data_IF_403763272119
#
_entry.id   IF_403763272119
#
_cell.length_a   1.000
_cell.length_b   1.000
_cell.length_c   1.000
_cell.angle_alpha   90.00
_cell.angle_beta   90.00
_cell.angle_gamma   90.00
#
_symmetry.space_group_name_H-M   'P 1'
#
loop_
_entity.id
_entity.type
_entity.pdbx_description
1 polymer ?
#
# COMPACT_ATOMS: atom_id res chain seq x y z
N UNK A 1 33.13 60.68 -50.00
CA UNK A 1 33.54 60.20 -48.83
C UNK A 1 32.09 59.04 -47.96
N UNK A 2 32.15 58.75 -46.63
CA UNK A 2 30.89 57.99 -45.60
C UNK A 2 30.47 56.87 -46.49
N UNK A 3 30.41 56.07 -46.09
CA UNK A 3 29.63 54.83 -46.67
C UNK A 3 30.79 53.54 -45.80
N UNK A 4 30.78 53.24 -44.88
CA UNK A 4 31.69 51.98 -44.25
C UNK A 4 31.58 51.28 -42.61
N UNK A 5 30.93 52.50 -41.57
CA UNK A 5 31.09 51.95 -40.41
C UNK A 5 29.98 51.38 -39.70
N UNK A 6 28.71 51.11 -40.41
CA UNK A 6 27.86 50.67 -39.98
C UNK A 6 27.93 49.51 -39.91
N UNK A 7 28.33 48.72 -40.51
CA UNK A 7 28.17 47.42 -41.35
C UNK A 7 29.46 46.64 -39.90
N UNK A 8 30.56 47.41 -39.84
CA UNK A 8 31.75 46.73 -38.99
C UNK A 8 30.72 46.72 -37.60
N UNK A 9 29.76 47.12 -37.06
CA UNK A 9 29.28 47.37 -36.12
C UNK A 9 28.32 46.11 -35.68
N UNK A 10 27.08 46.15 -36.51
CA UNK A 10 26.76 44.88 -36.89
C UNK A 10 26.93 43.65 -37.06
N UNK A 11 28.40 43.31 -37.88
CA UNK A 11 29.10 42.19 -37.76
C UNK A 11 29.61 41.74 -36.79
N UNK A 12 30.34 42.68 -35.17
CA UNK A 12 30.85 42.63 -34.29
C UNK A 12 29.74 42.03 -33.15
N UNK A 13 28.63 43.05 -33.33
CA UNK A 13 27.20 42.50 -32.99
C UNK A 13 26.92 40.92 -32.99
N UNK A 14 26.66 40.30 -34.14
CA UNK A 14 26.37 39.42 -34.83
C UNK A 14 27.88 37.98 -34.58
N UNK A 15 28.97 38.56 -34.30
CA UNK A 15 30.11 37.56 -33.88
C UNK A 15 30.25 37.22 -32.03
N UNK A 16 29.78 38.38 -31.36
CA UNK A 16 29.59 38.55 -29.98
C UNK A 16 27.97 37.57 -29.46
N UNK A 17 27.49 37.34 -30.28
CA UNK A 17 26.14 36.68 -29.90
C UNK A 17 26.25 35.20 -30.26
N UNK A 18 27.04 35.18 -31.26
CA UNK A 18 27.77 33.78 -31.74
C UNK A 18 28.55 32.94 -30.29
N UNK A 19 29.64 33.80 -30.52
CA UNK A 19 30.61 33.03 -29.29
C UNK A 19 29.98 32.82 -27.86
N UNK A 20 29.09 33.41 -27.83
CA UNK A 20 28.38 33.47 -26.44
C UNK A 20 27.91 31.75 -26.59
N UNK A 21 27.69 30.97 -27.80
CA UNK A 21 27.02 29.68 -27.96
C UNK A 21 27.67 28.82 -27.64
N UNK A 22 29.19 29.28 -27.89
CA UNK A 22 29.97 27.91 -28.17
C UNK A 22 31.32 28.42 -27.09
N UNK A 23 31.45 28.63 -25.90
CA UNK A 23 32.56 28.97 -25.20
C UNK A 23 32.33 28.98 -23.63
N UNK A 24 31.69 27.82 -22.81
CA UNK A 24 32.20 27.32 -21.68
C UNK A 24 31.86 25.19 -21.89
N UNK A 25 32.84 24.72 -21.84
CA UNK A 25 33.40 23.37 -21.41
C UNK A 25 33.42 23.61 -20.26
N UNK A 26 32.39 23.45 -19.24
CA UNK A 26 32.55 22.89 -17.77
C UNK A 26 33.15 21.50 -17.85
N UNK A 27 34.48 21.69 -17.27
CA UNK A 27 35.11 19.96 -16.71
C UNK A 27 35.06 19.32 -15.21
N UNK A 28 33.57 19.30 -15.49
CA UNK A 28 33.24 18.27 -14.17
C UNK A 28 33.51 16.91 -14.78
N UNK A 29 34.65 16.93 -14.02
CA UNK A 29 34.85 15.33 -13.68
C UNK A 29 34.47 14.07 -13.81
N UNK A 30 34.31 13.37 -14.61
CA UNK A 30 32.96 12.42 -14.31
C UNK A 30 34.04 11.01 -13.71
N UNK A 31 34.36 11.03 -12.40
CA UNK A 31 35.33 9.41 -11.98
C UNK A 31 34.46 10.54 -10.62
N UNK A 32 33.79 11.16 -10.55
CA UNK A 32 33.04 11.05 -8.49
C UNK A 32 31.58 11.04 -8.57
N UNK A 33 30.54 11.14 -9.47
CA UNK A 33 29.47 10.73 -9.08
C UNK A 33 28.88 9.31 -8.57
N UNK A 34 28.64 9.39 -7.48
CA UNK A 34 27.72 8.27 -6.81
C UNK A 34 26.50 8.12 -7.78
N UNK A 35 25.48 7.34 -7.67
CA UNK A 35 24.26 7.26 -8.50
C UNK A 35 23.48 7.68 -7.52
N UNK A 36 22.26 8.82 -7.98
CA UNK A 36 21.63 9.45 -7.09
C UNK A 36 20.86 8.51 -5.96
N UNK A 37 21.39 9.01 -4.87
CA UNK A 37 20.52 8.41 -3.43
C UNK A 37 19.46 8.86 -3.79
N UNK A 38 18.28 8.02 -4.01
CA UNK A 38 16.92 8.38 -3.91
C UNK A 38 16.72 8.43 -2.48
N UNK A 39 16.98 9.77 -2.06
CA UNK A 39 16.15 10.64 -0.95
C UNK A 39 15.03 9.82 -0.83
N UNK A 40 14.62 9.01 -0.29
CA UNK A 40 13.44 7.97 0.40
C UNK A 40 12.43 9.05 1.40
N UNK A 41 12.17 10.45 1.06
CA UNK A 41 11.26 11.26 1.65
C UNK A 41 10.02 10.21 1.86
N UNK A 42 9.28 10.18 2.78
CA UNK A 42 8.23 8.93 2.62
C UNK A 42 6.96 10.05 1.77
N UNK A 43 6.04 9.08 0.80
CA UNK A 43 5.26 10.02 -0.06
C UNK A 43 4.77 11.20 0.71
N UNK A 44 4.80 12.13 -0.12
CA UNK A 44 3.62 13.26 0.77
C UNK A 44 2.20 13.45 0.37
N UNK A 45 1.64 11.88 0.58
CA UNK A 45 0.01 11.49 0.49
C UNK A 45 0.02 10.52 1.59
N UNK A 46 0.84 10.74 2.83
CA UNK A 46 0.80 9.91 3.80
C UNK A 46 0.23 10.96 5.49
N UNK A 47 -0.34 11.65 5.50
CA UNK A 47 -0.51 12.16 6.38
C UNK A 47 -1.17 11.97 7.28
N UNK A 48 -1.73 10.60 7.38
CA UNK A 48 -2.67 10.00 8.33
C UNK A 48 -2.45 8.93 8.16
N UNK A 49 -1.54 7.92 6.93
CA UNK A 49 -0.52 6.83 6.85
C UNK A 49 -2.17 5.90 6.18
N UNK A 50 -3.51 6.48 6.21
CA UNK A 50 -4.35 5.61 5.82
C UNK A 50 -4.42 5.09 4.13
N UNK A 51 -4.58 4.21 3.76
CA UNK A 51 -4.70 3.42 2.40
C UNK A 51 -5.61 3.83 1.71
N UNK A 52 -6.74 5.09 2.22
CA UNK A 52 -8.20 6.11 2.29
C UNK A 52 -7.69 7.06 2.42
N UNK A 53 -6.93 7.48 2.93
CA UNK A 53 -6.72 9.05 3.19
C UNK A 53 -7.05 9.86 2.81
N UNK A 54 -6.55 10.09 1.21
CA UNK A 54 -7.12 10.90 0.40
C UNK A 54 -8.72 10.72 -0.04
N UNK A 55 -9.25 10.15 0.30
CA UNK A 55 -10.71 10.16 0.24
C UNK A 55 -11.73 10.65 1.91
N UNK A 56 -10.69 10.20 2.49
CA UNK A 56 -11.44 10.85 3.85
C UNK A 56 -11.05 12.28 3.53
N UNK A 57 -10.16 12.61 3.46
CA UNK A 57 -9.79 14.14 3.40
C UNK A 57 -10.30 14.88 1.99
N UNK A 58 -10.73 14.68 1.16
CA UNK A 58 -11.63 14.78 0.03
C UNK A 58 -13.26 14.77 0.63
N UNK A 59 -13.87 14.43 1.27
CA UNK A 59 -14.96 14.20 1.99
C UNK A 59 -15.01 15.01 3.21
N UNK A 60 -14.54 15.70 3.96
CA UNK A 60 -14.13 16.08 4.84
C UNK A 60 -14.05 17.63 4.73
N UNK A 61 -13.17 17.47 3.89
CA UNK A 61 -12.68 19.48 3.03
C UNK A 61 -13.40 19.94 2.25
N UNK A 62 -15.07 19.19 1.90
CA UNK A 62 -15.94 19.50 0.94
C UNK A 62 -16.77 19.47 2.21
N UNK A 63 -17.24 18.75 2.99
CA UNK A 63 -18.31 18.55 3.52
C UNK A 63 -18.08 20.18 4.93
N UNK A 64 -16.96 20.55 4.90
CA UNK A 64 -16.25 21.53 5.69
C UNK A 64 -16.53 23.03 5.27
N UNK A 65 -17.47 22.49 3.67
CA UNK A 65 -17.63 24.45 2.86
C UNK A 65 -19.29 24.34 2.95
N UNK A 66 -19.92 23.83 3.86
CA UNK A 66 -21.37 23.77 4.26
C UNK A 66 -21.55 24.55 5.53
N UNK A 67 -22.04 25.40 5.87
CA UNK A 67 -21.74 26.41 6.86
C UNK A 67 -22.26 25.71 8.14
N UNK A 68 -23.41 24.66 7.96
CA UNK A 68 -24.41 23.85 8.71
C UNK A 68 -23.49 22.56 9.75
N UNK A 69 -22.77 22.18 8.66
CA UNK A 69 -22.14 21.00 9.02
C UNK A 69 -20.95 21.23 9.76
N UNK A 70 -19.83 22.33 9.25
CA UNK A 70 -18.72 22.86 9.67
C UNK A 70 -19.41 23.25 11.22
N UNK A 71 -20.27 23.65 11.26
CA UNK A 71 -20.49 24.49 13.13
C UNK A 71 -20.80 23.32 13.65
N UNK A 72 -21.70 22.05 13.29
CA UNK A 72 -21.85 21.11 13.77
C UNK A 72 -20.43 20.37 14.11
N UNK A 73 -19.21 20.17 13.31
CA UNK A 73 -17.81 19.72 13.23
C UNK A 73 -17.21 20.34 14.51
N UNK A 74 -17.49 21.32 14.64
CA UNK A 74 -16.72 22.39 15.46
C UNK A 74 -17.36 22.22 16.84
N UNK A 75 -18.23 21.70 17.41
CA UNK A 75 -18.89 21.65 18.39
C UNK A 75 -19.07 20.29 18.75
N UNK A 76 -18.76 19.18 18.09
CA UNK A 76 -18.63 17.54 18.19
C UNK A 76 -17.27 17.51 19.25
N UNK A 77 -17.73 16.26 19.86
CA UNK A 77 -16.77 16.05 20.99
C UNK A 77 -16.29 14.38 20.10
N UNK A 78 -15.14 14.29 20.74
CA UNK A 78 -14.62 12.95 19.85
C UNK A 78 -15.72 11.47 19.95
N UNK A 79 -16.60 11.66 21.35
CA UNK A 79 -17.30 10.73 21.26
C UNK A 79 -18.63 10.63 20.31
N UNK A 80 -19.02 11.58 20.54
CA UNK A 80 -20.35 11.88 19.53
C UNK A 80 -19.74 11.68 17.80
N UNK A 81 -18.73 12.32 17.60
CA UNK A 81 -18.15 11.43 16.21
C UNK A 81 -18.32 9.97 16.49
N UNK A 82 -17.40 9.46 16.97
CA UNK A 82 -17.42 7.92 17.08
C UNK A 82 -18.97 7.32 17.28
N UNK A 83 -19.48 7.94 18.06
CA UNK A 83 -20.88 7.62 18.13
C UNK A 83 -21.83 7.57 16.65
N UNK A 84 -21.63 7.85 16.14
CA UNK A 84 -21.96 8.16 14.50
C UNK A 84 -23.19 8.90 14.60
N UNK A 85 -23.36 10.64 15.49
CA UNK A 85 -23.97 11.36 15.65
C UNK A 85 -23.71 12.42 14.68
N UNK A 86 -22.61 12.95 14.49
CA UNK A 86 -22.04 13.32 13.21
C UNK A 86 -22.31 13.34 11.85
N UNK A 87 -22.24 12.06 11.50
CA UNK A 87 -23.17 11.31 10.26
C UNK A 87 -24.32 11.22 10.00
N UNK A 88 -25.35 11.60 11.23
CA UNK A 88 -26.55 12.13 10.76
C UNK A 88 -26.86 13.42 10.80
N UNK A 89 -26.34 14.25 10.81
CA UNK A 89 -26.16 15.48 10.07
C UNK A 89 -25.80 15.52 8.72
N UNK A 90 -25.32 14.92 7.94
CA UNK A 90 -25.37 14.61 6.79
C UNK A 90 -26.96 14.82 5.58
N UNK A 91 -28.00 14.71 6.47
CA UNK A 91 -29.02 15.00 6.19
C UNK A 91 -29.51 16.13 5.93
N UNK A 92 -29.37 17.34 6.49
CA UNK A 92 -29.16 18.48 6.50
C UNK A 92 -28.23 19.25 5.66
N UNK A 93 -27.11 18.55 5.09
CA UNK A 93 -26.07 19.30 4.57
C UNK A 93 -26.47 19.66 2.66
N UNK A 94 -26.68 20.48 1.95
CA UNK A 94 -27.18 20.96 1.20
C UNK A 94 -27.01 20.70 -0.57
N UNK A 95 -27.74 19.65 -1.33
CA UNK A 95 -27.86 19.15 -2.49
C UNK A 95 -26.55 19.34 -3.22
N UNK A 96 -25.68 20.63 -3.41
CA UNK A 96 -24.69 20.69 -3.81
C UNK A 96 -23.74 20.19 -3.80
N UNK A 97 -23.67 19.90 -2.08
CA UNK A 97 -22.52 19.16 -1.61
C UNK A 97 -22.72 17.56 -1.48
N UNK A 98 -24.19 16.84 -1.20
CA UNK A 98 -24.49 15.85 -1.68
C UNK A 98 -23.77 14.91 -2.83
N UNK A 99 -24.35 16.06 -3.94
CA UNK A 99 -23.95 15.32 -5.48
C UNK A 99 -22.66 15.28 -5.70
N UNK A 100 -21.52 15.76 -4.81
CA UNK A 100 -20.29 15.44 -5.27
C UNK A 100 -19.54 14.78 -3.85
N UNK A 101 -20.00 14.26 -3.00
CA UNK A 101 -20.08 13.40 -1.85
C UNK A 101 -20.20 11.82 -2.64
N UNK A 102 -21.66 11.97 -3.58
CA UNK A 102 -21.93 11.14 -4.46
C UNK A 102 -20.76 10.38 -5.39
N UNK A 103 -20.29 11.87 -6.28
CA UNK A 103 -19.54 11.78 -7.24
C UNK A 103 -17.77 11.16 -6.29
N UNK A 104 -17.30 11.43 -5.61
CA UNK A 104 -16.16 11.12 -4.67
C UNK A 104 -15.95 9.62 -4.14
N UNK A 105 -17.34 9.03 -3.51
CA UNK A 105 -17.90 7.60 -3.42
C UNK A 105 -17.45 6.78 -4.89
N UNK A 106 -17.91 7.02 -6.04
CA UNK A 106 -17.82 6.89 -7.53
C UNK A 106 -16.36 6.87 -7.73
N UNK A 107 -15.55 7.73 -7.29
CA UNK A 107 -14.11 7.49 -7.90
C UNK A 107 -13.66 6.80 -7.16
N UNK A 108 -13.77 6.99 -5.27
CA UNK A 108 -13.18 5.97 -4.17
C UNK A 108 -13.45 4.06 -4.97
N UNK A 109 -15.01 4.18 -5.28
CA UNK A 109 -15.64 2.87 -5.64
C UNK A 109 -14.82 2.46 -6.88
N UNK A 110 -14.54 2.96 -7.77
CA UNK A 110 -13.56 2.75 -9.09
C UNK A 110 -12.18 2.54 -8.67
N UNK A 111 -11.47 3.04 -7.63
CA UNK A 111 -10.21 2.49 -7.32
C UNK A 111 -10.13 1.05 -7.06
N UNK A 112 -11.69 0.99 -5.84
CA UNK A 112 -11.26 -0.20 -5.07
C UNK A 112 -11.46 -1.66 -5.97
N UNK A 113 -12.06 -1.19 -7.07
CA UNK A 113 -12.77 -2.22 -8.31
C UNK A 113 -11.33 -2.32 -8.85
N UNK A 114 -10.27 -1.38 -9.44
CA UNK A 114 -9.34 -1.37 -9.83
C UNK A 114 -8.35 -2.17 -9.18
N UNK A 115 -8.22 -1.97 -7.87
CA UNK A 115 -7.17 -3.07 -6.99
C UNK A 115 -7.91 -3.86 -6.72
N UNK A 116 -8.80 -4.59 -6.76
CA UNK A 116 -9.48 -5.86 -6.97
C UNK A 116 -9.24 -6.67 -8.48
N UNK A 117 -9.13 -5.89 -9.39
CA UNK A 117 -8.52 -6.23 -10.16
C UNK A 117 -7.17 -6.61 -10.84
N UNK A 118 -6.84 -5.75 -9.64
CA UNK A 118 -5.38 -5.49 -10.33
C UNK A 118 -4.45 -6.59 -9.33
N UNK A 119 -5.24 -7.34 -8.12
CA UNK A 119 -5.14 -8.58 -7.50
C UNK A 119 -5.36 -9.65 -7.94
N UNK A 120 -6.92 -9.93 -8.90
CA UNK A 120 -6.85 -11.08 -9.44
C UNK A 120 -5.53 -11.28 -11.01
N UNK A 121 -5.53 -10.55 -11.23
CA UNK A 121 -4.61 -10.14 -12.51
C UNK A 121 -3.33 -11.00 -12.44
N UNK A 122 -2.72 -10.57 -11.07
CA UNK A 122 -1.47 -10.99 -9.99
C UNK A 122 -1.46 -12.50 -10.19
N UNK A 123 -2.76 -12.73 -9.23
CA UNK A 123 -3.30 -14.23 -8.98
C UNK A 123 -3.64 -14.80 -9.75
N UNK A 124 -3.01 -15.23 -10.85
CA UNK A 124 -3.01 -15.98 -12.43
C UNK A 124 -4.44 -16.29 -12.88
N UNK A 125 -5.37 -15.52 -12.75
CA UNK A 125 -6.96 -15.59 -12.83
C UNK A 125 -7.65 -16.81 -13.00
N UNK A 126 -7.67 -17.47 -12.29
CA UNK A 126 -8.74 -18.49 -12.39
C UNK A 126 -10.14 -18.13 -13.14
N UNK A 127 -10.62 -19.07 -14.22
CA UNK A 127 -11.64 -18.08 -14.96
C UNK A 127 -12.92 -18.29 -14.63
N UNK A 128 -13.06 -17.69 -13.25
CA UNK A 128 -13.99 -17.97 -11.70
C UNK A 128 -14.48 -16.40 -12.09
N UNK A 129 -15.84 -16.13 -12.45
CA UNK A 129 -16.37 -14.85 -11.92
C UNK A 129 -16.58 -14.56 -11.15
N UNK A 130 -15.67 -14.13 -9.59
CA UNK A 130 -16.00 -13.88 -8.65
C UNK A 130 -16.55 -12.83 -8.72
N UNK A 131 -17.38 -12.38 -7.46
CA UNK A 131 -18.52 -11.65 -7.38
C UNK A 131 -17.38 -10.18 -6.44
N UNK A 132 -17.56 -9.45 -7.75
CA UNK A 132 -16.69 -8.24 -7.38
C UNK A 132 -17.25 -7.67 -6.24
N UNK A 133 -18.93 -7.85 -5.70
CA UNK A 133 -19.58 -7.12 -4.60
C UNK A 133 -19.02 -8.04 -2.99
N UNK A 134 -18.47 -9.16 -3.54
CA UNK A 134 -18.24 -9.69 -2.14
C UNK A 134 -17.19 -9.40 -2.21
N UNK A 135 -15.81 -9.34 -2.85
CA UNK A 135 -14.92 -8.50 -2.39
C UNK A 135 -14.33 -7.38 -2.37
N UNK A 136 -15.52 -6.36 -2.75
CA UNK A 136 -15.46 -5.64 -2.24
C UNK A 136 -16.07 -5.12 -0.23
N UNK A 137 -16.25 -6.30 -0.05
CA UNK A 137 -16.28 -6.57 1.85
C UNK A 137 -15.01 -6.26 2.33
N UNK A 138 -13.74 -6.43 1.42
CA UNK A 138 -12.58 -5.65 2.17
C UNK A 138 -12.35 -4.78 2.54
N UNK A 139 -13.25 -3.84 2.22
CA UNK A 139 -12.88 -2.51 2.43
C UNK A 139 -14.14 -2.10 3.08
N UNK A 140 -13.70 -1.94 5.16
CA UNK A 140 -14.69 -1.57 5.91
C UNK A 140 -14.98 0.19 6.02
N UNK A 141 -14.53 0.79 4.84
CA UNK A 141 -14.83 2.09 5.54
C UNK A 141 -16.13 2.50 4.18
N UNK A 142 -16.88 2.18 3.43
CA UNK A 142 -17.70 2.13 2.62
C UNK A 142 -18.63 1.76 2.56
N UNK A 143 -19.80 1.56 2.33
CA UNK A 143 -21.12 0.90 2.16
C UNK A 143 -21.27 -0.03 0.69
N UNK A 144 -20.61 -0.86 0.21
CA UNK A 144 -20.83 -1.29 -0.88
C UNK A 144 -22.02 -2.06 -1.20
N UNK A 145 -23.03 -1.39 -0.73
CA UNK A 145 -24.21 -1.85 -0.76
C UNK A 145 -25.11 -0.82 -1.68
N UNK A 146 -24.87 0.76 -1.89
CA UNK A 146 -24.98 1.47 -2.27
C UNK A 146 -24.26 2.27 -2.77
N UNK A 147 -23.63 1.81 -4.32
CA UNK A 147 -22.12 2.19 -4.84
C UNK A 147 -22.40 3.50 -5.23
N UNK A 148 -23.62 4.28 -5.84
CA UNK A 148 -23.50 5.57 -6.56
C UNK A 148 -24.26 6.47 -5.58
N UNK A 149 -24.31 6.41 -4.54
CA UNK A 149 -24.79 7.73 -3.34
C UNK A 149 -24.26 7.30 -2.08
N UNK A 150 -23.80 8.83 -1.32
CA UNK A 150 -23.07 8.93 -0.28
C UNK A 150 -24.01 8.99 0.92
N UNK A 151 -24.35 8.37 1.55
CA UNK A 151 -25.32 8.01 2.80
C UNK A 151 -24.48 8.20 4.11
N UNK A 152 -26.01 8.28 5.56
CA UNK A 152 -25.47 8.74 6.42
C UNK A 152 -24.83 6.98 7.05
N UNK A 153 -24.98 6.23 6.21
CA UNK A 153 -23.93 5.18 7.03
C UNK A 153 -22.80 4.97 5.98
N UNK A 154 -22.32 5.66 4.90
CA UNK A 154 -21.31 5.53 4.58
C UNK A 154 -20.15 6.70 5.34
N UNK A 155 -20.79 7.96 5.51
CA UNK A 155 -19.95 8.83 6.66
C UNK A 155 -19.50 7.94 8.05
N UNK A 156 -20.63 7.56 8.49
CA UNK A 156 -20.47 6.94 9.69
C UNK A 156 -19.13 5.22 9.81
N UNK A 157 -19.56 4.42 8.35
CA UNK A 157 -18.28 3.59 8.25
C UNK A 157 -16.88 4.03 8.17
N UNK A 158 -16.71 5.11 7.21
CA UNK A 158 -15.22 5.89 7.14
C UNK A 158 -15.00 6.67 8.41
N UNK A 159 -16.02 7.16 9.14
CA UNK A 159 -15.23 8.02 10.61
C UNK A 159 -15.10 6.75 11.24
N UNK A 160 -15.46 5.36 11.70
CA UNK A 160 -15.31 4.74 12.19
C UNK A 160 -14.33 3.65 12.37
N UNK A 161 -14.13 3.59 10.48
CA UNK A 161 -12.77 2.82 10.07
C UNK A 161 -11.72 3.51 9.94
N UNK A 162 -11.37 5.08 9.74
CA UNK A 162 -10.27 5.93 10.06
C UNK A 162 -10.18 6.17 11.61
N UNK A 163 -10.76 6.22 12.34
CA UNK A 163 -10.81 6.24 13.99
C UNK A 163 -9.90 5.07 14.74
N UNK A 164 -10.56 2.90 14.28
CA UNK A 164 -10.41 2.44 14.46
C UNK A 164 -8.95 2.02 14.11
N UNK A 165 -8.53 2.47 12.78
CA UNK A 165 -7.64 2.21 11.51
C UNK A 165 -6.02 3.39 12.49
N UNK A 166 -6.85 4.44 12.87
CA UNK A 166 -5.88 5.01 13.14
C UNK A 166 -5.06 5.07 14.58
N UNK A 167 -6.47 4.14 15.30
CA UNK A 167 -6.12 3.83 17.03
C UNK A 167 -5.44 2.25 17.11
N UNK A 168 -5.12 1.90 15.98
CA UNK A 168 -4.02 0.84 15.83
C UNK A 168 -3.15 0.80 14.62
N UNK A 169 -3.02 2.11 14.22
CA UNK A 169 -1.89 1.82 12.94
C UNK A 169 -0.75 2.14 13.62
N UNK A 170 -0.30 2.90 14.91
CA UNK A 170 1.00 2.27 15.64
C UNK A 170 1.65 1.39 15.91
N UNK A 171 0.40 0.60 16.84
CA UNK A 171 0.80 -1.21 17.22
C UNK A 171 0.85 -1.97 15.80
N UNK A 172 0.26 -1.55 14.52
CA UNK A 172 0.36 -2.47 13.48
C UNK A 172 1.13 -2.32 12.63
N UNK A 173 2.13 -1.09 12.42
CA UNK A 173 3.51 -0.57 12.24
C UNK A 173 4.25 -1.59 13.01
N UNK A 174 4.24 -1.62 14.68
CA UNK A 174 5.02 -2.92 15.66
C UNK A 174 5.18 -3.90 15.22
N UNK A 175 3.64 -4.37 14.71
CA UNK A 175 3.51 -6.01 14.55
C UNK A 175 4.28 -6.31 12.90
N UNK A 176 3.91 -5.31 12.22
CA UNK A 176 4.93 -5.22 10.58
C UNK A 176 6.63 -5.14 10.75
N UNK A 177 6.98 -4.79 11.19
CA UNK A 177 8.38 -4.22 11.81
C UNK A 177 8.75 -5.62 12.53
N UNK A 178 7.77 -6.08 13.78
CA UNK A 178 8.56 -7.56 14.23
C UNK A 178 8.57 -8.69 13.36
N UNK A 179 7.36 -8.25 12.21
CA UNK A 179 7.55 -9.48 11.66
C UNK A 179 8.64 -9.41 10.37
N UNK A 180 8.89 -8.18 10.08
CA UNK A 180 10.40 -7.56 9.16
C UNK A 180 11.27 -8.49 10.06
N UNK A 181 11.61 -7.83 11.25
CA UNK A 181 12.60 -9.38 12.24
C UNK A 181 13.14 -10.24 12.39
N UNK A 182 11.17 -10.51 12.45
CA UNK A 182 11.59 -12.71 12.57
C UNK A 182 11.65 -13.12 10.91
N UNK A 183 11.14 -12.17 9.64
CA UNK A 183 11.53 -12.93 8.59
C UNK A 183 13.10 -12.75 8.32
N UNK A 184 13.81 -11.78 8.54
CA UNK A 184 15.65 -11.48 8.70
C UNK A 184 16.08 -12.24 8.95
N UNK A 185 15.58 -12.72 10.42
CA UNK A 185 16.25 -13.62 11.34
C UNK A 185 15.83 -14.85 10.99
N UNK A 186 14.85 -15.33 10.70
CA UNK A 186 14.83 -16.65 9.70
C UNK A 186 15.19 -17.35 8.34
N UNK A 187 15.62 -16.13 7.58
CA UNK A 187 16.35 -16.17 6.52
C UNK A 187 17.75 -16.49 6.88
N UNK A 188 18.08 -15.75 7.60
CA UNK A 188 19.44 -16.05 8.39
C UNK A 188 20.01 -17.50 8.50
N UNK A 189 19.15 -17.90 9.30
CA UNK A 189 19.21 -19.09 10.08
C UNK A 189 19.09 -20.32 8.93
N UNK A 190 18.06 -19.89 7.70
CA UNK A 190 18.29 -21.07 6.73
C UNK A 190 19.25 -20.72 5.76
N UNK A 191 19.76 -19.56 5.23
CA UNK A 191 21.22 -19.55 4.95
C UNK A 191 22.43 -19.92 6.08
N UNK A 192 22.69 -20.31 7.04
CA UNK A 192 23.59 -20.72 7.70
C UNK A 192 23.68 -22.32 7.75
N UNK A 193 22.15 -22.37 7.77
CA UNK A 193 21.75 -24.66 7.34
C UNK A 193 22.26 -24.77 6.07
N UNK A 194 22.12 -23.91 5.12
CA UNK A 194 22.95 -24.55 3.58
C UNK A 194 24.10 -24.34 3.41
N UNK A 195 24.89 -23.56 4.72
CA UNK A 195 26.49 -23.15 4.53
C UNK A 195 27.87 -24.18 4.75
N UNK A 196 28.96 -24.19 4.52
CA UNK A 196 29.33 -24.87 4.94
C UNK A 196 29.91 -24.79 6.47
N UNK A 197 30.23 -25.80 7.49
CA UNK A 197 31.37 -25.62 8.62
C UNK A 197 31.92 -24.23 8.72
N UNK A 198 32.88 -24.02 7.73
CA UNK A 198 33.70 -22.83 7.69
C UNK A 198 33.49 -21.90 7.06
N UNK A 199 32.50 -21.80 6.50
CA UNK A 199 31.85 -20.70 5.82
C UNK A 199 30.76 -20.16 6.98
N UNK A 200 29.54 -20.89 7.63
CA UNK A 200 29.38 -20.52 8.79
C UNK A 200 29.55 -19.94 9.64
N UNK A 201 31.04 -20.60 10.47
CA UNK A 201 31.72 -19.55 11.33
C UNK A 201 32.35 -18.30 11.00
N UNK A 202 32.56 -18.01 9.60
CA UNK A 202 32.75 -16.69 8.86
C UNK A 202 31.86 -15.90 9.00
N UNK A 203 30.72 -16.24 8.47
CA UNK A 203 29.21 -15.56 8.59
C UNK A 203 29.00 -15.00 9.97
N UNK A 204 28.94 -16.08 10.86
CA UNK A 204 28.68 -15.95 12.22
C UNK A 204 29.18 -14.49 13.19
N UNK A 205 30.58 -14.42 13.01
CA UNK A 205 31.33 -13.58 13.07
C UNK A 205 32.08 -11.94 11.91
N UNK A 206 31.00 -12.55 11.20
CA UNK A 206 30.81 -11.32 10.25
C UNK A 206 29.93 -10.19 11.03
N UNK A 207 28.52 -11.14 10.96
CA UNK A 207 27.12 -10.72 11.90
C UNK A 207 27.71 -10.08 13.05
N UNK A 208 28.41 -11.13 14.32
CA UNK A 208 28.67 -10.57 15.35
C UNK A 208 29.77 -9.41 15.24
N UNK A 209 30.74 -8.90 13.95
CA UNK A 209 31.31 -7.39 13.87
C UNK A 209 30.19 -6.57 13.77
N UNK A 210 29.14 -6.65 13.28
CA UNK A 210 28.18 -5.62 12.32
C UNK A 210 27.53 -5.41 13.39
N UNK A 211 26.96 -5.66 14.06
CA UNK A 211 26.47 -5.45 15.48
C UNK A 211 27.02 -5.22 16.19
N UNK A 212 28.18 -5.16 16.56
CA UNK A 212 29.47 -4.36 17.06
C UNK A 212 29.47 -3.27 17.23
N UNK A 213 29.38 -2.82 15.42
CA UNK A 213 29.67 -1.49 14.63
C UNK A 213 28.92 -0.76 15.29
N UNK A 214 27.47 -1.25 14.58
CA UNK A 214 26.10 -0.44 14.88
C UNK A 214 25.90 -0.22 16.47
N UNK A 215 26.14 -1.47 17.38
CA UNK A 215 26.06 -0.51 18.76
C UNK A 215 27.01 0.12 19.11
N UNK A 216 27.97 0.88 18.66
CA UNK A 216 29.26 1.73 18.99
C UNK A 216 28.80 2.93 18.19
N UNK A 217 27.31 3.21 18.19
CA UNK A 217 26.88 4.45 17.56
C UNK A 217 27.51 6.18 18.56
N UNK A 218 27.04 6.87 18.63
CA UNK A 218 27.28 8.52 19.09
C UNK A 218 26.08 8.48 20.03
N UNK A 219 26.23 9.01 21.32
CA UNK A 219 25.28 8.96 22.61
C UNK A 219 23.61 9.27 21.63
N UNK A 220 22.43 9.36 21.79
CA UNK A 220 21.17 9.64 21.53
C UNK A 220 20.67 10.22 22.65
N UNK A 221 20.47 11.50 22.38
CA UNK A 221 19.46 12.33 23.54
C UNK A 221 17.96 11.60 23.14
N UNK A 222 17.63 11.89 24.80
CA UNK A 222 16.20 11.30 24.89
C UNK A 222 15.13 12.53 23.92
N UNK A 223 14.39 12.08 23.62
CA UNK A 223 13.16 12.72 22.91
C UNK A 223 12.33 13.74 22.90
N UNK A 224 12.41 14.93 22.96
CA UNK A 224 11.31 16.04 23.09
C UNK A 224 12.16 16.97 24.43
N UNK A 225 14.00 16.01 24.92
CA UNK A 225 14.27 16.73 26.43
C UNK A 225 15.27 17.89 25.39
N UNK A 226 15.48 18.85 26.65
CA UNK A 226 16.27 20.48 26.27
C UNK A 226 17.24 20.13 25.51
N UNK A 227 18.28 18.74 25.86
CA UNK A 227 19.69 18.45 25.13
C UNK A 227 19.19 18.42 23.12
N UNK A 228 18.29 17.59 23.15
CA UNK A 228 17.86 17.36 21.56
C UNK A 228 17.28 18.19 21.06
N UNK A 229 16.13 19.60 21.88
CA UNK A 229 15.75 20.44 21.18
C UNK A 229 16.74 21.58 20.81
N UNK A 230 18.10 21.26 21.83
CA UNK A 230 19.08 22.65 21.84
C UNK A 230 19.77 22.54 20.23
N UNK A 231 20.05 20.68 20.40
CA UNK A 231 21.28 20.12 18.89
C UNK A 231 20.36 20.45 17.99
N UNK A 232 19.16 20.62 17.53
CA UNK A 232 18.33 20.67 16.58
C UNK A 232 18.11 21.84 16.27
N UNK A 233 17.90 23.24 16.97
CA UNK A 233 18.65 24.53 16.85
C UNK A 233 19.57 24.93 16.58
N UNK A 234 20.78 24.16 17.13
CA UNK A 234 21.92 24.87 16.52
C UNK A 234 22.53 23.83 15.08
N UNK A 235 21.94 22.59 14.76
CA UNK A 235 22.66 22.12 13.53
C UNK A 235 21.48 21.74 12.42
N UNK A 236 20.40 22.53 12.39
CA UNK A 236 19.38 22.31 11.98
C UNK A 236 19.06 23.87 11.41
N UNK A 237 18.57 24.58 12.70
CA UNK A 237 18.25 26.00 12.91
C UNK A 237 19.64 26.98 12.48
N UNK A 238 20.68 26.77 13.06
CA UNK A 238 22.00 27.19 13.03
C UNK A 238 22.13 28.73 13.63
N UNK A 239 21.52 28.11 14.88
CA UNK A 239 21.19 28.96 15.99
C UNK A 239 22.02 28.62 17.33
N UNK A 240 22.33 29.92 17.72
CA UNK A 240 22.74 29.76 19.50
C UNK A 240 22.54 29.05 20.57
N UNK A 241 23.07 27.65 21.12
CA UNK A 241 22.19 27.11 21.84
C UNK A 241 22.08 27.64 23.02
N UNK A 242 22.70 28.71 23.82
CA UNK A 242 22.63 29.94 24.73
C UNK A 242 21.31 30.59 24.71
N UNK A 243 20.97 30.93 23.62
CA UNK A 243 20.07 31.79 23.16
C UNK A 243 18.74 30.69 22.81
N UNK A 244 18.48 29.80 23.38
CA UNK A 244 17.29 28.87 22.77
C UNK A 244 16.04 29.50 23.35
N UNK A 245 14.86 29.57 22.75
CA UNK A 245 13.80 29.70 23.22
C UNK A 245 12.76 28.70 22.77
N UNK A 246 11.94 27.46 23.65
CA UNK A 246 11.16 26.52 23.37
C UNK A 246 9.67 27.42 22.46
N UNK A 247 9.41 28.25 22.66
CA UNK A 247 8.61 29.31 21.77
C UNK A 247 8.45 29.80 20.77
N UNK A 248 9.98 30.18 20.19
CA UNK A 248 10.44 30.33 19.05
C UNK A 248 10.81 28.72 18.50
N UNK A 249 11.61 28.37 19.06
CA UNK A 249 11.92 27.36 18.44
C UNK A 249 10.78 26.16 17.59
N UNK A 250 9.23 26.20 18.87
CA UNK A 250 8.04 25.90 17.43
C UNK A 250 7.54 26.26 16.55
N UNK A 251 7.70 27.78 16.59
CA UNK A 251 7.33 28.43 15.73
C UNK A 251 8.16 28.71 14.23
N UNK A 252 9.51 27.48 14.05
CA UNK A 252 10.16 27.64 13.06
C UNK A 252 9.81 26.32 12.59
N UNK A 253 9.72 25.48 13.53
CA UNK A 253 9.04 23.47 13.08
C UNK A 253 7.77 23.60 12.66
N UNK A 254 7.07 24.57 13.03
CA UNK A 254 5.47 24.89 12.67
C UNK A 254 5.11 25.00 11.21
N UNK A 255 5.25 23.79 10.63
CA UNK A 255 5.70 24.28 8.93
C UNK A 255 4.86 24.97 8.56
N UNK A 256 3.94 24.22 8.92
CA UNK A 256 2.38 24.52 8.40
C UNK A 256 1.58 25.65 8.12
N UNK A 257 2.32 26.16 9.33
CA UNK A 257 1.39 27.49 10.25
C UNK A 257 -0.11 27.78 11.04
N UNK A 258 -0.39 26.18 11.55
CA UNK A 258 -1.37 26.38 12.16
C UNK A 258 -1.43 26.26 13.23
N UNK A 259 -0.27 26.65 14.27
CA UNK A 259 0.34 26.55 15.57
C UNK A 259 -0.11 25.22 16.15
N UNK A 260 0.21 24.04 15.62
CA UNK A 260 0.44 22.36 16.30
C UNK A 260 1.54 22.11 15.73
N UNK A 261 2.36 20.96 16.40
CA UNK A 261 3.02 19.74 15.86
C UNK A 261 2.04 19.00 15.63
N UNK A 262 2.03 18.72 14.43
CA UNK A 262 1.63 16.88 13.97
C UNK A 262 3.09 16.39 14.05
N UNK A 263 2.46 14.63 14.06
CA UNK A 263 3.42 13.54 14.09
C UNK A 263 4.90 13.84 12.90
N UNK A 264 4.32 14.38 11.64
CA UNK A 264 5.38 14.35 10.69
C UNK A 264 6.46 15.52 11.37
N UNK A 265 5.63 16.57 11.65
CA UNK A 265 6.79 17.93 12.25
C UNK A 265 7.56 17.11 13.51
N UNK A 266 6.80 16.62 14.72
CA UNK A 266 7.47 15.56 15.43
C UNK A 266 8.96 14.85 15.00
N UNK A 267 8.42 13.72 13.78
CA UNK A 267 9.60 13.15 13.13
C UNK A 267 10.21 13.64 12.71
N UNK A 268 10.59 15.30 11.90
CA UNK A 268 11.48 15.55 11.67
C UNK A 268 12.29 16.24 12.58
N UNK A 269 11.94 16.11 13.50
CA UNK A 269 12.90 16.60 14.90
C UNK A 269 13.94 15.24 15.37
N UNK A 270 13.52 14.07 14.84
CA UNK A 270 14.25 13.01 15.48
C UNK A 270 15.34 13.11 14.49
N UNK A 271 15.15 13.46 13.19
CA UNK A 271 16.11 13.12 12.14
C UNK A 271 17.85 13.16 12.55
N UNK A 272 18.07 14.32 13.25
CA UNK A 272 19.41 14.35 14.10
C UNK A 272 19.80 13.28 15.20
N UNK A 273 18.65 13.08 15.76
CA UNK A 273 19.25 11.97 16.58
C UNK A 273 19.75 10.69 15.91
N UNK A 274 18.56 10.46 15.22
CA UNK A 274 18.86 8.95 14.19
C UNK A 274 19.78 8.85 13.20
N UNK A 275 20.02 10.05 12.56
CA UNK A 275 21.88 10.54 12.17
C UNK A 275 22.72 9.74 12.65
N UNK A 276 22.51 9.83 14.03
CA UNK A 276 24.10 9.24 15.10
C UNK A 276 23.88 7.77 15.15
N UNK A 277 22.83 7.32 14.50
CA UNK A 277 22.80 5.36 14.79
C UNK A 277 22.94 5.24 13.80
N UNK A 278 21.83 5.26 12.69
CA UNK A 278 21.60 4.48 11.38
C UNK A 278 22.62 5.69 9.90
N UNK A 279 23.10 5.25 9.04
CA UNK A 279 23.87 6.07 8.23
C UNK A 279 23.16 4.61 6.39
N UNK A 280 22.46 4.86 5.57
CA UNK A 280 22.00 4.33 4.10
C UNK A 280 23.89 4.18 3.50
N UNK A 281 24.56 4.45 4.09
CA UNK A 281 25.85 3.88 3.43
C UNK A 281 26.69 3.17 4.56
N UNK A 282 26.33 2.24 5.37
CA UNK A 282 26.92 1.39 6.22
C UNK A 282 26.10 0.44 5.41
N UNK A 283 26.74 -0.94 6.24
CA UNK A 283 26.36 -2.42 6.09
C UNK A 283 25.21 -3.06 7.10
N UNK A 284 26.18 -2.89 8.17
CA UNK A 284 25.21 -2.83 9.73
C UNK A 284 23.80 -1.73 10.19
N UNK A 285 23.87 -0.74 9.56
CA UNK A 285 22.65 0.04 9.48
C UNK A 285 21.47 -0.21 8.94
N UNK A 286 20.37 -0.49 9.63
CA UNK A 286 19.08 -1.10 9.14
C UNK A 286 18.04 0.59 8.95
N UNK A 287 17.55 0.65 7.47
CA UNK A 287 17.16 2.16 7.54
C UNK A 287 15.39 1.38 7.89
N UNK A 288 14.96 0.19 7.79
CA UNK A 288 13.78 0.31 8.80
C UNK A 288 13.70 -0.11 9.59
N UNK A 289 15.15 -0.02 10.52
CA UNK A 289 14.60 0.02 12.14
C UNK A 289 14.90 0.95 12.37
N UNK A 290 15.75 2.53 11.92
CA UNK A 290 15.72 3.58 11.79
C UNK A 290 14.09 4.14 11.38
N UNK A 291 12.99 3.63 11.03
CA UNK A 291 12.04 4.21 10.81
C UNK A 291 11.07 4.01 11.73
N UNK A 292 11.42 2.67 12.39
CA UNK A 292 10.47 1.90 13.66
C UNK A 292 11.18 2.98 14.90
N UNK A 293 12.51 3.28 15.21
CA UNK A 293 13.02 3.91 15.66
C UNK A 293 12.47 5.82 16.08
N UNK A 294 12.13 6.08 14.74
CA UNK A 294 11.38 7.54 14.76
C UNK A 294 10.40 7.36 15.31
N UNK A 295 9.16 6.04 14.62
CA UNK A 295 7.81 5.90 15.79
C UNK A 295 8.17 5.36 17.09
N UNK A 296 8.83 5.32 17.57
CA UNK A 296 9.34 4.93 18.85
C UNK A 296 9.37 6.20 19.81
N UNK A 297 10.09 6.59 19.18
CA UNK A 297 10.51 8.41 19.60
C UNK A 297 9.05 9.43 19.54
N UNK A 298 8.52 8.96 17.97
CA UNK A 298 7.70 9.89 18.12
C UNK A 298 6.12 9.41 19.37
N UNK A 299 5.90 8.35 19.57
CA UNK A 299 4.58 7.62 20.25
C UNK A 299 5.48 8.04 22.14
N UNK A 300 6.63 8.25 22.34
CA UNK A 300 6.98 8.38 23.33
C UNK A 300 7.14 9.97 23.51
N UNK A 301 7.41 10.42 22.99
CA UNK A 301 6.50 12.36 22.78
C UNK A 301 5.16 12.59 23.01
N UNK A 302 4.81 12.14 22.08
CA UNK A 302 2.88 12.00 22.18
C UNK A 302 2.53 12.00 23.34
N UNK A 303 2.74 10.67 24.04
CA UNK A 303 2.56 10.51 25.41
C UNK A 303 3.18 11.12 26.54
N UNK A 304 3.91 11.76 26.50
CA UNK A 304 4.36 12.38 27.64
C UNK A 304 3.96 13.81 27.00
N UNK A 305 3.71 14.87 25.76
CA UNK A 305 3.36 15.79 25.85
C UNK A 305 1.86 16.02 24.85
N UNK A 306 1.36 15.33 24.27
CA UNK A 306 0.08 15.67 24.45
C UNK A 306 -1.27 15.21 25.40
N UNK A 307 -1.54 16.10 25.85
CA UNK A 307 -2.65 15.55 27.38
C UNK A 307 -3.73 15.52 26.64
N UNK A 308 -4.50 16.00 25.42
CA UNK A 308 -6.01 15.91 25.26
C UNK A 308 -6.52 14.67 24.46
N UNK A 309 -5.17 14.05 23.62
CA UNK A 309 -5.15 12.92 22.91
C UNK A 309 -5.72 12.98 21.62
N UNK A 310 -5.41 14.27 21.18
CA UNK A 310 -6.01 14.77 19.83
C UNK A 310 -5.10 14.23 18.39
N UNK A 311 -3.54 13.73 19.12
CA UNK A 311 -2.33 13.62 18.07
C UNK A 311 -1.75 15.12 17.58
N UNK A 312 -2.11 15.73 18.39
CA UNK A 312 -1.59 17.39 17.78
C UNK A 312 -1.17 17.87 19.39
N UNK A 313 0.06 17.99 18.94
CA UNK A 313 1.02 19.11 20.32
C UNK A 313 0.36 20.59 19.57
N UNK A 314 -0.31 20.75 20.78
CA UNK A 314 -0.25 22.48 20.88
C UNK A 314 0.75 23.00 21.31
N UNK A 315 0.95 24.52 21.00
CA UNK A 315 1.57 25.43 22.09
C UNK A 315 1.79 25.41 23.68
N UNK A 316 0.51 25.39 23.72
CA UNK A 316 0.47 25.50 25.12
C UNK A 316 0.42 24.13 26.01
N UNK A 317 0.48 22.91 25.36
CA UNK A 317 1.05 21.71 25.59
C UNK A 317 2.68 22.08 25.76
N UNK A 318 2.77 22.01 24.86
CA UNK A 318 4.42 22.29 24.50
C UNK A 318 5.41 23.29 25.43
N UNK A 319 4.66 24.14 25.86
CA UNK A 319 5.32 25.37 27.16
C UNK A 319 4.59 24.72 28.44
N UNK A 320 4.16 23.58 28.50
CA UNK A 320 3.81 23.00 29.55
C UNK A 320 4.94 21.58 30.08
N UNK A 321 5.28 20.85 28.90
CA UNK A 321 6.04 20.09 28.77
C UNK A 321 7.58 20.54 29.29
N UNK A 322 7.72 21.74 28.09
CA UNK A 322 9.25 22.21 28.79
C UNK A 322 9.34 22.98 30.22
N UNK A 323 8.45 22.67 30.84
CA UNK A 323 8.37 23.17 32.32
C UNK A 323 8.54 21.70 33.36
N UNK A 324 8.48 20.77 32.96
CA UNK A 324 8.35 19.71 33.68
C UNK A 324 9.92 19.22 33.64
N UNK A 325 9.82 18.36 34.91
CA UNK A 325 11.16 17.88 35.22
C UNK A 325 11.84 16.66 34.07
N UNK A 326 11.25 16.20 33.36
CA UNK A 326 11.36 15.14 31.87
C UNK A 326 11.97 16.18 31.17
N UNK A 327 12.03 17.22 30.69
CA UNK A 327 12.32 17.63 29.79
C UNK A 327 13.94 18.22 30.17
N UNK A 328 14.34 18.69 31.27
CA UNK A 328 15.64 18.70 31.61
C UNK A 328 16.70 17.24 31.89
N UNK A 329 15.63 16.04 31.60
CA UNK A 329 16.14 14.58 31.53
C UNK A 329 16.99 14.81 30.66
N UNK A 330 18.63 14.21 31.23
CA UNK A 330 19.86 13.75 30.22
C UNK A 330 20.34 12.14 30.04
N UNK A 331 19.08 11.28 30.36
CA UNK A 331 19.21 9.70 30.28
C UNK A 331 19.31 9.97 28.95
N UNK A 332 20.02 8.45 28.17
CA UNK A 332 20.03 8.34 26.70
C UNK A 332 18.78 7.54 26.17
N UNK A 333 18.39 7.72 25.01
CA UNK A 333 17.38 6.58 24.29
C UNK A 333 18.13 5.58 24.47
N UNK A 334 17.32 4.35 24.75
CA UNK A 334 17.23 3.14 24.67
C UNK A 334 17.24 2.71 23.27
N UNK A 335 18.32 2.35 22.40
CA UNK A 335 17.96 2.22 20.96
C UNK A 335 17.48 0.43 20.85
N UNK A 336 17.12 0.38 19.84
CA UNK A 336 16.19 -1.03 19.39
C UNK A 336 17.44 -1.73 19.39
N UNK A 337 18.95 -2.13 19.05
CA UNK A 337 19.74 -3.00 19.38
C UNK A 337 19.62 -3.28 20.76
N UNK A 338 19.41 -2.53 21.26
CA UNK A 338 19.35 -3.06 23.16
C UNK A 338 18.53 -4.07 23.63
N UNK A 339 17.20 -3.66 23.24
CA UNK A 339 16.21 -4.06 23.49
C UNK A 339 15.66 -5.32 22.44
N UNK A 340 15.25 -6.59 23.32
CA UNK A 340 15.02 -7.80 21.96
C UNK A 340 13.53 -7.99 21.98
N UNK A 341 12.82 -7.43 20.80
CA UNK A 341 11.40 -7.64 20.15
C UNK A 341 10.95 -8.44 19.90
N UNK A 342 11.51 -9.76 20.05
CA UNK A 342 11.25 -11.05 20.06
C UNK A 342 11.58 -11.97 20.79
N UNK A 343 10.73 -12.82 21.52
CA UNK A 343 11.79 -14.32 22.45
C UNK A 343 11.78 -15.43 21.04
N UNK A 344 12.17 -16.24 21.33
CA UNK A 344 12.87 -17.72 20.95
C UNK A 344 11.79 -18.40 20.89
N UNK A 345 10.47 -18.22 21.40
CA UNK A 345 9.14 -18.87 21.32
C UNK A 345 8.37 -18.29 20.36
N UNK A 346 8.11 -16.79 20.25
CA UNK A 346 7.96 -16.23 18.96
C UNK A 346 7.83 -16.94 17.76
N UNK A 347 9.53 -16.91 17.60
CA UNK A 347 10.75 -17.32 16.53
C UNK A 347 9.97 -18.97 15.95
N UNK A 348 9.94 -19.27 17.04
CA UNK A 348 9.31 -20.82 16.68
C UNK A 348 8.14 -21.16 16.19
N UNK A 349 7.46 -20.40 16.48
CA UNK A 349 5.46 -20.49 16.56
C UNK A 349 5.69 -19.48 14.99
N UNK A 350 6.49 -18.62 14.45
CA UNK A 350 6.83 -17.88 13.19
C UNK A 350 7.36 -19.04 12.06
N UNK A 351 8.32 -19.52 12.63
CA UNK A 351 8.82 -20.89 11.81
C UNK A 351 8.03 -21.91 11.42
N UNK A 352 7.21 -22.26 12.18
CA UNK A 352 6.03 -22.95 12.23
C UNK A 352 5.14 -23.04 11.48
N UNK A 353 4.81 -21.41 11.34
CA UNK A 353 3.44 -20.79 10.54
C UNK A 353 4.04 -21.04 9.08
N UNK A 354 5.30 -20.53 8.77
CA UNK A 354 5.94 -21.08 7.49
C UNK A 354 5.69 -22.21 6.88
N UNK A 355 6.28 -22.94 7.27
CA UNK A 355 5.96 -24.54 7.74
C UNK A 355 4.86 -25.29 7.37
N UNK A 356 3.69 -24.34 7.73
CA UNK A 356 2.60 -24.67 7.55
C UNK A 356 2.00 -24.02 6.31
N UNK A 357 2.10 -22.85 5.94
CA UNK A 357 2.04 -22.10 4.53
C UNK A 357 2.71 -22.57 3.27
N UNK A 358 3.57 -23.11 3.82
CA UNK A 358 4.74 -23.66 2.66
C UNK A 358 3.89 -24.74 2.53
N UNK A 359 3.61 -25.94 2.87
CA UNK A 359 2.36 -27.31 2.59
C UNK A 359 1.02 -26.76 2.20
N UNK A 360 0.49 -25.69 2.50
CA UNK A 360 -1.05 -25.44 2.29
C UNK A 360 -0.56 -24.59 0.81
N UNK A 361 0.42 -23.89 0.35
CA UNK A 361 1.30 -23.43 -0.76
C UNK A 361 0.73 -24.92 -1.86
N UNK A 362 2.22 -26.03 -1.51
CA UNK A 362 2.43 -27.16 -1.67
C UNK A 362 0.74 -27.79 -2.33
N UNK A 363 0.25 -27.87 -1.24
CA UNK A 363 -1.05 -28.87 -2.09
C UNK A 363 -2.06 -27.84 -3.00
N UNK A 364 -2.31 -26.73 -2.78
CA UNK A 364 -2.66 -26.01 -4.03
C UNK A 364 -2.02 -25.81 -5.11
N UNK A 365 -0.67 -25.74 -5.47
CA UNK A 365 -0.10 -26.12 -6.34
C UNK A 365 -0.26 -27.44 -7.19
N UNK A 366 0.21 -28.39 -6.16
CA UNK A 366 -0.83 -29.80 -6.84
C UNK A 366 -1.84 -29.76 -7.03
N UNK A 367 -2.91 -29.23 -6.43
CA UNK A 367 -4.81 -29.31 -6.53
C UNK A 367 -4.94 -28.59 -8.01
N UNK A 368 -3.70 -27.47 -8.07
CA UNK A 368 -3.67 -26.62 -9.66
C UNK A 368 -3.54 -27.14 -10.79
N UNK A 369 -2.54 -28.43 -10.44
CA UNK A 369 -1.57 -29.34 -11.76
C UNK A 369 -2.69 -30.26 -11.76
N UNK A 370 -3.09 -30.75 -11.26
CA UNK A 370 -4.49 -31.70 -11.49
C UNK A 370 -5.50 -31.71 -12.30
N UNK A 371 -6.18 -30.07 -12.21
CA UNK A 371 -7.02 -29.28 -12.38
C UNK A 371 -5.99 -28.96 -13.87
N UNK A 372 -5.13 -28.40 -14.39
CA UNK A 372 -4.65 -28.21 -15.93
C UNK A 372 -4.59 -29.14 -16.40
N UNK A 373 -3.82 -30.39 -15.89
CA UNK A 373 -4.17 -31.52 -17.03
C UNK A 373 -5.35 -32.47 -17.16
N UNK A 374 -6.76 -32.03 -16.35
CA UNK A 374 -7.64 -32.08 -16.30
C UNK A 374 -8.48 -31.42 -17.49
N UNK A 375 -8.29 -30.02 -17.62
CA UNK A 375 -8.78 -28.99 -18.11
C UNK A 375 -7.97 -29.28 -19.94
N UNK A 376 -6.53 -29.67 -20.02
CA UNK A 376 -5.77 -30.10 -21.21
C UNK A 376 -6.28 -31.33 -21.73
N UNK A 377 -6.98 -32.81 -21.33
CA UNK A 377 -7.55 -33.97 -21.68
C UNK A 377 -8.86 -32.85 -22.02
N UNK A 378 -10.15 -32.68 -21.33
CA UNK A 378 -10.84 -31.87 -22.34
C UNK A 378 -10.81 -30.87 -23.34
N UNK A 379 -9.48 -30.23 -23.27
CA UNK A 379 -9.29 -29.21 -24.94
C UNK A 379 -8.71 -30.56 -25.83
N UNK A 380 -8.41 -31.89 -25.12
CA UNK A 380 -7.95 -32.63 -26.78
C UNK A 380 -8.72 -33.39 -26.91
N UNK A 381 -9.92 -33.72 -26.37
CA UNK A 381 -11.08 -34.28 -26.84
C UNK A 381 -11.89 -33.52 -27.52
N UNK A 382 -12.53 -32.01 -27.17
CA UNK A 382 -13.24 -31.43 -27.32
C UNK A 382 -12.55 -31.05 -29.25
N UNK A 383 -11.29 -30.82 -29.26
CA UNK A 383 -10.53 -30.80 -30.40
C UNK A 383 -10.61 -32.17 -31.51
N UNK A 384 -10.64 -33.38 -30.86
CA UNK A 384 -11.01 -34.34 -31.62
C UNK A 384 -12.67 -34.41 -31.88
N UNK A 385 -13.56 -33.84 -31.22
CA UNK A 385 -14.86 -33.92 -31.73
C UNK A 385 -15.21 -32.75 -32.62
N UNK A 386 -14.41 -31.87 -32.99
CA UNK A 386 -14.20 -30.56 -33.44
C UNK A 386 -13.82 -31.04 -35.02
N UNK A 387 -12.81 -31.98 -35.05
CA UNK A 387 -11.86 -32.77 -36.13
C UNK A 387 -13.08 -34.30 -36.84
N UNK A 388 -13.79 -34.65 -36.26
CA UNK A 388 -14.89 -35.80 -36.38
C UNK A 388 -16.12 -35.15 -36.69
N UNK A 389 -16.29 -33.88 -36.40
CA UNK A 389 -17.50 -33.15 -37.05
C UNK A 389 -17.54 -31.92 -38.35
N UNK A 390 -16.33 -31.79 -38.21
CA UNK A 390 -15.75 -31.06 -39.71
C UNK A 390 -15.46 -32.16 -40.77
N UNK A 391 -15.21 -33.24 -40.34
CA UNK A 391 -14.54 -34.54 -41.59
C UNK A 391 -16.40 -34.72 -42.15
N UNK A 392 -16.92 -35.51 -41.14
CA UNK A 392 -18.77 -35.56 -41.39
C UNK A 392 -19.41 -34.30 -42.54
N UNK A 393 -19.00 -33.18 -41.90
CA UNK A 393 -19.58 -31.77 -42.83
C UNK A 393 -18.92 -31.97 -44.22
N UNK A 394 -17.33 -32.19 -44.80
CA UNK A 394 -16.93 -32.95 -45.61
C UNK A 394 -17.69 -34.02 -46.82
N UNK A 395 -17.55 -34.80 -45.79
CA UNK A 395 -18.16 -36.71 -46.24
C UNK A 395 -19.82 -35.86 -46.97
N UNK A 396 -20.38 -35.28 -46.17
CA UNK A 396 -21.87 -34.76 -46.43
C UNK A 396 -21.62 -33.44 -48.00
N UNK A 397 -20.95 -33.11 -48.02
CA UNK A 397 -21.26 -32.46 -49.10
C UNK A 397 -20.48 -33.16 -50.32
N UNK A 398 -19.26 -34.26 -50.38
CA UNK A 398 -19.13 -35.20 -51.03
C UNK A 398 -19.70 -35.92 -51.78
N UNK A 399 -20.71 -36.18 -50.71
CA UNK A 399 -22.15 -37.20 -50.97
C UNK A 399 -22.83 -36.17 -51.99
N UNK A 400 -22.88 -35.31 -52.30
CA UNK A 400 -23.88 -34.18 -51.96
C UNK A 400 -23.74 -33.91 -53.95
N UNK A 401 -22.61 -34.33 -54.55
CA UNK A 401 -22.20 -33.92 -55.99
C UNK A 401 -22.33 -35.19 -56.67
N UNK A 402 -23.38 -35.81 -57.58
CA UNK A 402 -23.80 -36.65 -58.24
C UNK A 402 -23.02 -37.38 -59.71
N UNK A 403 -21.85 -37.33 -59.73
CA UNK A 403 -20.79 -37.47 -60.87
C UNK A 403 -20.43 -38.78 -61.04
N UNK A 404 -20.42 -40.00 -61.23
CA UNK A 404 -19.56 -40.65 -61.57
C UNK A 404 -19.88 -42.41 -61.69
N UNK A 405 -20.81 -42.43 -62.60
CA UNK A 405 -20.66 -43.89 -63.51
C UNK A 405 -19.93 -45.26 -62.98
N UNK A 406 -21.20 -45.59 -62.78
CA UNK A 406 -21.54 -47.60 -63.24
C UNK A 406 -21.38 -48.86 -62.72
N UNK A 407 -21.44 -49.58 -62.33
CA UNK A 407 -21.31 -50.78 -62.49
C UNK A 407 -20.90 -52.12 -61.39
N UNK A 408 -22.18 -52.86 -61.16
CA UNK A 408 -21.63 -53.84 -60.97
C UNK A 408 -22.40 -55.02 -59.80
N UNK A 409 -23.17 -55.80 -60.08
CA UNK A 409 -24.18 -56.70 -59.54
C UNK A 409 -24.45 -57.06 -57.94
N UNK A 410 -25.28 -56.86 -57.14
CA UNK A 410 -26.52 -57.10 -57.20
C UNK A 410 -27.00 -58.55 -56.75
N UNK A 411 -27.96 -59.24 -56.03
CA UNK A 411 -28.70 -60.21 -55.66
C UNK A 411 -29.58 -59.72 -54.74
N UNK A 412 -30.87 -59.93 -54.73
CA UNK A 412 -32.28 -60.38 -53.37
C UNK A 412 -32.38 -58.54 -53.31
N UNK A 413 -34.00 -58.19 -53.49
CA UNK A 413 -35.10 -58.96 -53.50
C UNK A 413 -35.62 -59.58 -52.30
N UNK A 414 -36.69 -59.58 -51.72
CA UNK A 414 -38.31 -58.28 -51.39
C UNK A 414 -39.04 -58.94 -50.58
N UNK A 415 -39.94 -58.52 -50.02
CA UNK A 415 -40.38 -56.47 -49.89
C UNK A 415 -41.35 -56.67 -48.33
N UNK A 416 -42.19 -55.34 -47.94
CA UNK A 416 -42.12 -54.19 -48.88
C UNK A 416 -43.54 -53.52 -48.22
N UNK A 417 -44.12 -52.37 -48.53
CA UNK A 417 -45.12 -51.37 -48.83
C UNK A 417 -46.02 -51.85 -47.71
N UNK A 418 -46.83 -50.80 -46.72
CA UNK A 418 -46.53 -49.29 -46.67
C UNK A 418 -47.17 -48.98 -45.24
N UNK A 419 -47.64 -47.68 -44.94
CA UNK A 419 -46.64 -46.22 -45.23
C UNK A 419 -46.11 -46.08 -43.42
N UNK A 420 -46.24 -44.53 -43.43
CA UNK A 420 -46.06 -42.96 -44.13
C UNK A 420 -46.01 -41.66 -43.14
N UNK A 421 -45.03 -40.88 -42.65
CA UNK A 421 -45.90 -40.13 -41.77
C UNK A 421 -43.86 -39.56 -41.43
N UNK A 422 -44.32 -38.34 -41.38
CA UNK A 422 -43.04 -37.51 -40.60
C UNK A 422 -43.13 -36.22 -40.57
N UNK A 423 -42.11 -34.99 -39.72
CA UNK A 423 -40.96 -35.44 -39.11
C UNK A 423 -41.28 -34.60 -37.65
N UNK A 424 -40.59 -35.26 -36.33
CA UNK A 424 -40.17 -34.26 -35.59
C UNK A 424 -38.66 -34.33 -34.97
N UNK A 425 -38.20 -33.44 -34.07
CA UNK A 425 -36.77 -33.24 -33.71
C UNK A 425 -37.35 -32.36 -32.55
N UNK A 426 -36.46 -31.46 -31.49
CA UNK A 426 -35.99 -32.73 -30.55
C UNK A 426 -36.07 -32.78 -29.19
N UNK A 427 -35.19 -33.68 -28.13
CA UNK A 427 -35.52 -33.98 -27.14
C UNK A 427 -34.47 -33.84 -26.19
N UNK A 428 -33.96 -32.64 -25.48
CA UNK A 428 -32.53 -33.01 -24.36
C UNK A 428 -32.85 -33.69 -23.08
N UNK A 429 -32.04 -34.53 -22.69
CA UNK A 429 -32.25 -35.11 -21.82
C UNK A 429 -30.74 -34.70 -20.56
N UNK A 430 -31.77 -33.53 -19.76
CA UNK A 430 -30.79 -33.23 -18.45
C UNK A 430 -31.18 -33.39 -17.19
N UNK A 431 -31.00 -34.49 -16.14
CA UNK A 431 -31.21 -34.82 -14.78
C UNK A 431 -31.63 -33.01 -14.27
N UNK A 432 -32.49 -33.81 -13.30
CA UNK A 432 -32.62 -32.59 -12.07
C UNK A 432 -31.72 -32.78 -10.75
N UNK A 433 -31.97 -31.56 -10.29
CA UNK A 433 -31.08 -31.78 -9.00
C UNK A 433 -32.43 -32.51 -7.91
N UNK A 434 -31.61 -32.74 -6.67
CA UNK A 434 -32.66 -33.31 -5.71
C UNK A 434 -33.22 -32.14 -4.72
N UNK A 435 -34.40 -32.75 -4.36
CA UNK A 435 -35.10 -31.37 -3.63
C UNK A 435 -34.23 -30.84 -2.01
N UNK A 436 -34.21 -29.95 -1.87
CA UNK A 436 -33.73 -29.66 -0.15
C UNK A 436 -35.49 -29.76 0.80
N UNK A 437 -35.72 -30.45 1.58
CA UNK A 437 -36.79 -29.91 2.22
C UNK A 437 -36.68 -28.84 3.58
N UNK A 438 -38.15 -28.16 3.44
CA UNK A 438 -38.10 -27.09 4.85
C UNK A 438 -39.68 -27.48 5.25
N UNK A 439 -38.83 -27.30 6.96
CA UNK A 439 -40.30 -26.75 7.57
C UNK A 439 -40.19 -25.41 8.03
N UNK A 440 -41.73 -24.75 8.27
CA UNK A 440 -43.10 -25.36 8.26
C UNK A 440 -43.39 -24.45 9.61
N UNK A 441 -44.34 -23.83 9.55
CA UNK A 441 -45.18 -22.86 10.34
C UNK A 441 -45.43 -23.91 11.53
N UNK A 442 -45.19 -23.18 12.51
CA UNK A 442 -46.47 -23.10 13.85
C UNK A 442 -45.33 -22.31 15.06
#
# INVERSE_FOLDING_TARGET
MVRGNSLVHCGLVLLSLWLCIQSVPINVDRSKEKPPVQELHPPQSAETGLHYDRYLREVIEFLEKDPHFKEKLKNANMDDIKQGKLAKELNFVQHNFRTKLDELKREEMNRLRMLIKVKQDIQGGSGRTMDHHSLLKQFEHLSHQNPNTFEVEDLDQLIQSATKDLENFDKDRHNEFKNYELTKEHERRERLKTMSEETRQQEEKHYEQLRKKHANHTKVNHPGSETQLKEVWNESDGMDPDNFDPKTFFKMHDTNGDGFFDESELEALFTKELEKVYNPENEEDDMVEMEEERLRMREHVMKEVDTNKDRLVSMIEFMAATQKEEFLEKDEWETLDQNPLYTEEEMREYEQHLVNEQNDIHQKSVELQERREELERKQEELSAQKIGLQQAVEEMERIKDPGAVAAGGAAGVAAGVTAGGAPVVPGNSRPLPPDVPVPGHS
#
